data_IF_095310428430
#
_entry.id   IF_095310428430
#
_cell.length_a   1.000
_cell.length_b   1.000
_cell.length_c   1.000
_cell.angle_alpha   90.00
_cell.angle_beta   90.00
_cell.angle_gamma   90.00
#
_symmetry.space_group_name_H-M   'P 1'
#
loop_
_entity.id
_entity.type
_entity.pdbx_description
1 polymer ?
#
# COMPACT_ATOMS: atom_id res chain seq x y z
N UNK A 1 -21.12 -24.33 35.25
CA UNK A 1 -20.55 -24.68 33.86
C UNK A 1 -21.00 -23.62 32.83
N UNK A 2 -19.82 -23.30 32.39
CA UNK A 2 -18.58 -22.97 31.92
C UNK A 2 -17.97 -21.94 31.83
N UNK A 3 -16.75 -22.05 31.79
CA UNK A 3 -15.60 -20.73 31.46
C UNK A 3 -15.17 -21.17 29.92
N UNK A 4 -15.70 -20.10 29.08
CA UNK A 4 -15.72 -19.98 27.81
C UNK A 4 -13.70 -19.79 27.80
N UNK A 5 -13.14 -21.10 27.29
CA UNK A 5 -12.24 -20.93 26.90
C UNK A 5 -11.54 -20.76 25.37
N UNK A 6 -11.86 -18.97 25.00
CA UNK A 6 -11.25 -18.59 23.86
C UNK A 6 -9.89 -19.02 23.86
N UNK A 7 -9.41 -19.84 23.45
CA UNK A 7 -8.36 -20.36 22.89
C UNK A 7 -7.83 -19.70 21.57
N UNK A 8 -7.24 -18.88 21.42
CA UNK A 8 -6.76 -17.58 20.20
C UNK A 8 -5.69 -18.87 19.77
N UNK A 9 -6.39 -20.10 18.84
CA UNK A 9 -5.64 -20.79 18.04
C UNK A 9 -4.18 -20.25 17.14
N UNK A 10 -2.62 -19.83 17.73
CA UNK A 10 -2.05 -19.19 17.26
C UNK A 10 -1.62 -20.02 15.97
N UNK A 11 -2.31 -19.82 14.65
CA UNK A 11 -1.54 -20.82 13.35
C UNK A 11 -0.19 -19.66 13.53
N UNK A 12 0.99 -20.62 13.22
CA UNK A 12 2.29 -20.37 13.87
C UNK A 12 2.88 -20.25 12.20
N UNK A 13 1.73 -20.05 10.14
CA UNK A 13 1.99 -20.62 9.29
C UNK A 13 2.79 -19.10 9.22
N UNK A 14 4.18 -19.72 8.34
CA UNK A 14 4.96 -19.21 7.60
C UNK A 14 4.00 -17.55 6.80
N UNK A 15 4.62 -15.96 7.42
CA UNK A 15 3.78 -14.87 6.77
C UNK A 15 4.16 -15.09 4.93
N UNK A 16 2.94 -14.81 4.13
CA UNK A 16 2.84 -15.15 2.78
C UNK A 16 3.43 -13.78 2.17
N UNK A 17 3.34 -12.70 3.05
CA UNK A 17 3.46 -11.19 2.29
C UNK A 17 4.81 -10.93 2.44
N UNK A 18 6.06 -11.69 3.77
CA UNK A 18 7.53 -11.34 3.76
C UNK A 18 8.16 -12.27 3.87
N UNK A 19 7.31 -13.94 3.71
CA UNK A 19 8.22 -15.13 3.31
C UNK A 19 8.85 -15.59 4.32
N UNK A 20 8.40 -15.50 5.81
CA UNK A 20 8.54 -15.66 7.34
C UNK A 20 10.30 -14.15 7.68
N UNK A 21 10.15 -13.70 7.04
CA UNK A 21 11.16 -12.68 7.28
C UNK A 21 11.20 -11.62 8.13
N UNK A 22 9.54 -11.53 8.74
CA UNK A 22 9.23 -10.40 9.32
C UNK A 22 9.68 -8.89 8.63
N UNK A 23 10.54 -8.68 7.87
CA UNK A 23 10.14 -7.44 6.92
C UNK A 23 10.30 -7.89 5.44
N UNK A 24 9.10 -6.73 4.87
CA UNK A 24 9.30 -6.92 3.40
C UNK A 24 10.28 -6.09 2.72
N UNK A 25 10.88 -6.58 1.39
CA UNK A 25 11.81 -5.85 0.89
C UNK A 25 11.55 -6.23 -1.11
N UNK A 26 12.54 -5.20 -1.45
CA UNK A 26 12.20 -5.39 -2.81
C UNK A 26 11.48 -6.51 -3.88
N UNK A 27 12.43 -7.46 -3.31
CA UNK A 27 11.84 -8.96 -3.77
C UNK A 27 10.39 -9.07 -3.49
N UNK A 28 10.02 -8.89 -2.60
CA UNK A 28 8.53 -9.31 -1.48
C UNK A 28 7.35 -8.23 -2.81
N UNK A 29 7.96 -7.11 -2.55
CA UNK A 29 7.12 -5.91 -3.29
C UNK A 29 6.44 -6.04 -4.87
N UNK A 30 7.69 -6.79 -5.25
CA UNK A 30 8.32 -6.98 -6.78
C UNK A 30 7.02 -8.41 -7.16
N UNK A 31 7.21 -9.11 -6.22
CA UNK A 31 6.28 -10.45 -6.07
C UNK A 31 5.12 -10.18 -6.12
N UNK A 32 4.92 -9.14 -5.24
CA UNK A 32 3.09 -8.96 -4.67
C UNK A 32 2.37 -7.82 -5.96
N UNK A 33 3.55 -7.20 -6.68
CA UNK A 33 2.77 -6.61 -7.78
C UNK A 33 2.33 -4.68 -6.85
N UNK A 34 3.28 -4.62 -5.98
CA UNK A 34 3.58 -3.28 -5.19
C UNK A 34 4.26 -2.60 -5.28
N UNK A 35 4.73 -2.21 -6.48
CA UNK A 35 5.99 -1.71 -6.93
C UNK A 35 4.97 0.42 -7.12
N UNK A 36 5.83 1.12 -6.59
CA UNK A 36 5.48 2.46 -6.69
C UNK A 36 4.27 2.82 -5.51
N UNK A 37 3.42 1.60 -4.95
CA UNK A 37 2.50 1.34 -3.71
C UNK A 37 3.65 1.02 -2.04
N UNK A 38 4.47 0.91 -2.40
CA UNK A 38 4.87 0.15 -0.91
C UNK A 38 7.07 0.43 -1.24
N UNK A 39 6.84 0.67 -0.03
CA UNK A 39 8.75 1.22 0.66
C UNK A 39 9.11 -0.36 1.25
N UNK A 40 10.29 -0.73 1.20
CA UNK A 40 10.46 -1.81 2.41
C UNK A 40 10.98 -1.43 3.64
N UNK A 41 10.19 -2.32 4.27
CA UNK A 41 10.34 -1.92 5.65
C UNK A 41 9.32 -3.32 6.70
N UNK A 42 9.36 -3.11 7.98
CA UNK A 42 8.77 -4.24 8.88
C UNK A 42 7.42 -4.70 8.11
N UNK A 43 7.15 -5.59 8.08
CA UNK A 43 6.33 -6.74 7.29
C UNK A 43 4.34 -6.27 8.31
N UNK A 44 3.90 -5.27 7.97
CA UNK A 44 2.22 -5.19 8.53
C UNK A 44 1.71 -6.31 8.93
N UNK A 45 1.37 -6.99 7.85
CA UNK A 45 0.81 -8.07 7.82
C UNK A 45 0.73 -9.13 9.17
N UNK A 46 2.08 -9.61 9.30
CA UNK A 46 3.04 -10.32 10.31
C UNK A 46 2.96 -9.87 11.89
N UNK A 47 2.73 -8.23 12.14
CA UNK A 47 3.79 -7.23 12.97
C UNK A 47 4.53 -7.60 12.70
N UNK A 48 5.78 -7.70 12.11
CA UNK A 48 7.21 -8.01 11.76
C UNK A 48 7.71 -9.23 12.40
N UNK A 49 6.50 -10.50 13.14
CA UNK A 49 6.85 -11.71 13.59
C UNK A 49 7.50 -12.85 12.31
N UNK A 50 7.23 -12.47 11.77
CA UNK A 50 7.48 -13.41 10.14
C UNK A 50 6.14 -14.51 10.17
N UNK A 51 5.37 -14.64 10.86
CA UNK A 51 4.25 -15.31 11.33
C UNK A 51 2.85 -14.73 10.75
N UNK A 52 1.92 -15.58 10.17
CA UNK A 52 0.49 -14.88 9.77
C UNK A 52 -0.37 -15.55 10.61
N UNK A 53 -1.17 -15.09 11.35
CA UNK A 53 -2.47 -15.90 12.25
C UNK A 53 -3.52 -16.20 11.05
N UNK A 54 -4.30 -17.16 11.22
CA UNK A 54 -5.22 -17.79 10.47
C UNK A 54 -6.11 -16.77 9.87
N UNK A 55 -6.89 -15.86 11.04
CA UNK A 55 -7.57 -14.94 10.45
C UNK A 55 -7.24 -13.87 9.45
N UNK A 56 -5.75 -13.37 9.72
CA UNK A 56 -4.90 -12.60 8.49
C UNK A 56 -4.88 -13.39 6.85
N UNK A 57 -4.70 -14.60 7.35
CA UNK A 57 -4.71 -15.46 5.88
C UNK A 57 -6.12 -15.49 5.18
N UNK A 58 -7.30 -15.64 6.23
CA UNK A 58 -8.41 -16.26 5.44
C UNK A 58 -9.06 -14.86 4.91
N UNK A 59 -8.95 -13.79 5.79
CA UNK A 59 -9.69 -12.59 5.67
C UNK A 59 -8.87 -11.30 4.78
N UNK A 60 -7.88 -10.97 4.77
CA UNK A 60 -7.00 -10.38 4.64
C UNK A 60 -5.83 -10.65 3.17
N UNK A 61 -5.90 -10.45 2.03
CA UNK A 61 -5.21 -10.01 1.03
C UNK A 61 -3.87 -9.80 1.32
N UNK A 62 -2.88 -10.70 0.80
CA UNK A 62 -1.16 -10.36 0.88
C UNK A 62 -0.98 -9.37 0.71
N UNK A 63 -1.28 -8.48 -0.69
CA UNK A 63 -1.14 -7.79 -1.08
C UNK A 63 -1.98 -6.18 -0.56
N UNK A 64 -2.83 -6.18 0.40
CA UNK A 64 -3.47 -5.11 0.64
C UNK A 64 -2.80 -4.06 0.90
N UNK A 65 -2.71 -2.78 0.27
CA UNK A 65 -2.14 -1.68 0.54
C UNK A 65 -2.24 -0.74 1.81
N UNK A 66 -3.02 -0.59 1.98
CA UNK A 66 -3.58 0.32 3.28
C UNK A 66 -3.13 -0.38 4.43
N UNK A 67 -3.08 -1.95 4.28
CA UNK A 67 -2.58 -2.61 6.06
C UNK A 67 -0.71 -2.07 6.05
N UNK A 68 -0.69 -0.75 6.77
CA UNK A 68 0.90 -0.69 7.17
C UNK A 68 1.00 -0.75 8.47
N UNK A 69 2.66 -0.80 8.67
CA UNK A 69 2.81 -1.26 10.42
C UNK A 69 2.40 -0.09 11.64
N UNK A 70 2.17 1.04 11.03
CA UNK A 70 1.84 2.31 11.56
C UNK A 70 0.28 2.40 11.50
N UNK A 71 -0.40 2.08 10.96
CA UNK A 71 -1.59 1.45 11.65
C UNK A 71 -2.32 1.58 12.82
N UNK A 72 -3.09 2.61 13.21
CA UNK A 72 -3.54 1.91 14.96
C UNK A 72 -4.57 0.52 14.82
N UNK A 73 -3.60 -0.46 15.92
CA UNK A 73 -4.08 -1.48 15.67
C UNK A 73 -5.78 -1.92 15.95
N UNK A 74 -6.78 -0.96 16.31
CA UNK A 74 -7.93 -0.94 16.32
C UNK A 74 -8.46 -0.57 14.52
N UNK A 75 -7.35 -0.41 13.79
CA UNK A 75 -7.83 -0.45 12.24
C UNK A 75 -7.78 -0.75 11.87
N UNK A 76 -6.12 -2.09 12.30
CA UNK A 76 -6.19 -3.47 11.83
C UNK A 76 -6.98 -4.21 12.58
N UNK A 77 -7.77 -4.04 13.31
CA UNK A 77 -8.78 -5.73 14.08
C UNK A 77 -10.12 -5.53 13.08
N UNK A 78 -10.07 -3.85 12.73
CA UNK A 78 -11.49 -3.77 11.73
C UNK A 78 -11.21 -4.40 10.32
N UNK A 79 -9.77 -4.49 9.36
CA UNK A 79 -9.48 -4.64 8.46
C UNK A 79 -9.37 -6.35 8.49
N UNK A 80 -9.49 -6.49 9.66
CA UNK A 80 -9.18 -8.51 10.40
C UNK A 80 -10.29 -8.86 10.18
N UNK A 81 -11.24 -7.81 10.60
CA UNK A 81 -13.04 -8.66 10.83
C UNK A 81 -13.78 -8.46 9.50
N UNK A 82 -12.85 -7.23 8.43
CA UNK A 82 -14.06 -6.76 7.14
C UNK A 82 -14.84 -6.33 7.27
N UNK A 83 -14.92 -5.03 7.99
CA UNK A 83 -15.20 -3.81 8.22
C UNK A 83 -15.53 -2.99 6.85
N UNK A 84 -16.69 -2.53 6.70
CA UNK A 84 -16.98 -2.38 5.41
C UNK A 84 -16.67 -0.91 5.08
N UNK A 85 -16.42 -0.32 5.61
CA UNK A 85 -15.97 1.46 5.70
C UNK A 85 -14.22 2.07 5.74
N UNK A 86 -14.03 0.85 6.67
CA UNK A 86 -12.20 0.66 6.44
C UNK A 86 -11.80 0.21 5.22
N UNK A 87 -12.33 -0.74 4.45
CA UNK A 87 -11.87 -1.62 3.11
C UNK A 87 -12.26 -0.47 2.08
N UNK A 88 -13.56 0.24 2.36
CA UNK A 88 -13.94 1.10 1.52
C UNK A 88 -12.72 2.10 1.63
N UNK A 89 -12.42 2.67 2.43
CA UNK A 89 -11.44 3.65 3.21
C UNK A 89 -10.17 3.03 2.17
N UNK A 90 -9.39 2.09 1.97
CA UNK A 90 -8.45 1.37 1.75
C UNK A 90 -9.30 1.24 -0.10
N UNK A 91 -9.64 1.29 -0.79
CA UNK A 91 -9.89 0.70 -1.69
C UNK A 91 -10.11 2.44 -2.84
N UNK A 92 -10.55 3.45 -1.76
CA UNK A 92 -10.39 4.84 -2.21
C UNK A 92 -8.88 5.01 -2.00
N UNK A 93 -8.19 5.04 -1.10
CA UNK A 93 -6.63 6.08 -1.24
C UNK A 93 -6.11 4.62 -2.23
N UNK A 94 -6.02 3.78 -2.63
CA UNK A 94 -5.64 2.51 -4.22
C UNK A 94 -5.98 2.98 -4.97
N UNK A 95 -7.43 3.57 -5.40
CA UNK A 95 -7.37 4.31 -6.67
C UNK A 95 -6.94 5.59 -6.99
N UNK A 96 -6.81 6.54 -5.29
CA UNK A 96 -6.14 7.56 -5.82
C UNK A 96 -4.53 7.54 -5.84
N UNK A 97 -3.77 6.64 -5.29
CA UNK A 97 -2.46 6.30 -5.89
C UNK A 97 -2.43 5.84 -7.78
N UNK A 98 -3.30 5.05 -7.85
CA UNK A 98 -3.40 4.46 -9.51
C UNK A 98 -3.66 5.77 -9.87
N UNK A 99 -4.27 6.30 -9.49
CA UNK A 99 -4.52 8.01 -11.11
C UNK A 99 -3.42 8.43 -11.15
N UNK A 100 -2.70 9.11 -9.57
CA UNK A 100 -1.67 9.89 -10.15
C UNK A 100 -0.49 8.70 -10.42
N UNK A 101 -0.11 7.64 -10.70
CA UNK A 101 0.56 6.95 -11.35
C UNK A 101 0.21 7.05 -12.87
N UNK A 102 -1.28 6.74 -13.18
CA UNK A 102 -1.52 6.69 -14.67
C UNK A 102 -1.25 8.00 -15.24
N UNK A 103 -1.86 9.31 -14.71
CA UNK A 103 -1.80 10.44 -14.79
C UNK A 103 -0.20 10.73 -15.19
N UNK A 104 0.61 10.79 -14.25
CA UNK A 104 2.30 10.46 -14.48
C UNK A 104 2.58 9.70 -15.68
N UNK A 105 2.33 8.73 -15.94
CA UNK A 105 2.30 8.18 -16.75
C UNK A 105 2.46 8.63 -18.12
N UNK A 106 1.02 8.99 -18.49
CA UNK A 106 0.72 9.87 -19.66
C UNK A 106 1.28 10.78 -20.04
N UNK A 107 1.57 11.83 -18.98
CA UNK A 107 1.92 12.91 -18.98
C UNK A 107 3.56 12.88 -19.40
N UNK A 108 4.44 11.97 -18.68
CA UNK A 108 5.77 11.95 -18.98
C UNK A 108 6.25 10.66 -20.55
N UNK A 109 4.78 9.72 -20.97
CA UNK A 109 5.43 9.45 -22.12
C UNK A 109 4.72 10.02 -23.56
N UNK A 110 3.71 10.55 -23.38
CA UNK A 110 3.28 11.57 -24.92
C UNK A 110 3.29 13.22 -24.56
N UNK A 111 3.66 13.59 -23.26
CA UNK A 111 3.93 15.41 -23.02
C UNK A 111 5.74 15.42 -22.68
N UNK A 112 6.37 14.61 -22.35
CA UNK A 112 7.76 14.72 -22.49
C UNK A 112 8.28 15.67 -21.16
N UNK A 113 6.94 15.12 -20.05
CA UNK A 113 7.56 16.40 -18.72
C UNK A 113 8.23 16.10 -17.79
N UNK A 114 8.57 16.46 -17.42
CA UNK A 114 9.74 16.18 -16.22
C UNK A 114 8.97 16.42 -14.97
N UNK A 115 9.09 15.60 -14.01
CA UNK A 115 8.33 15.42 -12.47
C UNK A 115 7.99 16.62 -11.44
N UNK A 116 9.01 17.73 -11.65
CA UNK A 116 8.92 19.18 -11.35
C UNK A 116 7.08 19.75 -12.21
N UNK A 117 7.28 19.56 -13.35
CA UNK A 117 5.76 19.85 -14.45
C UNK A 117 4.47 19.45 -14.52
N UNK A 118 5.00 18.00 -13.89
CA UNK A 118 3.66 17.17 -14.27
C UNK A 118 2.91 17.46 -12.64
N UNK A 119 4.03 17.54 -11.52
CA UNK A 119 3.64 17.94 -9.57
C UNK A 119 2.56 19.33 -10.04
N UNK A 120 3.32 20.28 -10.65
CA UNK A 120 2.24 21.71 -11.02
C UNK A 120 0.97 21.40 -11.52
N UNK A 121 1.06 20.99 -12.66
CA UNK A 121 0.24 20.66 -13.76
C UNK A 121 -0.91 19.83 -12.65
N UNK A 122 -0.98 18.64 -12.03
CA UNK A 122 -1.76 18.43 -11.36
C UNK A 122 -2.05 18.88 -10.17
N UNK A 123 -1.53 19.60 -9.29
CA UNK A 123 -1.76 20.78 -8.18
C UNK A 123 -2.28 22.03 -8.78
N UNK A 124 -2.35 22.64 -10.02
CA UNK A 124 -2.83 23.56 -10.71
C UNK A 124 -4.44 22.75 -11.02
N UNK A 125 -4.76 21.57 -11.50
CA UNK A 125 -6.02 21.20 -11.27
C UNK A 125 -6.55 20.25 -10.34
N UNK A 126 -6.41 19.96 -9.60
CA UNK A 126 -6.56 19.65 -8.35
C UNK A 126 -7.94 20.34 -7.92
N UNK A 127 -9.05 19.44 -7.63
CA UNK A 127 -10.09 20.43 -6.87
C UNK A 127 -9.70 20.52 -5.75
N UNK A 128 -10.36 21.72 -5.13
CA UNK A 128 -10.04 22.15 -3.89
C UNK A 128 -10.92 20.82 -2.68
N UNK A 129 -12.02 20.25 -3.12
CA UNK A 129 -12.39 19.01 -2.50
C UNK A 129 -11.55 17.54 -2.95
N UNK A 130 -10.47 17.37 -3.21
CA UNK A 130 -10.10 16.25 -3.34
C UNK A 130 -9.73 15.52 -2.25
N UNK A 131 -10.08 14.23 -1.81
CA UNK A 131 -10.31 13.37 -1.08
C UNK A 131 -8.82 13.20 -0.15
N UNK A 132 -7.77 13.23 -0.84
CA UNK A 132 -6.43 13.70 -0.26
C UNK A 132 -6.00 14.43 -0.95
N UNK A 133 -5.17 15.76 -0.19
CA UNK A 133 -4.17 16.46 -0.25
C UNK A 133 -2.81 16.03 0.02
N UNK A 134 -1.76 16.60 -1.32
CA UNK A 134 -0.67 15.71 -1.00
C UNK A 134 0.07 17.25 -1.17
N UNK A 135 1.68 17.11 -0.23
CA UNK A 135 2.62 18.14 -0.13
C UNK A 135 3.24 18.25 -1.50
N UNK A 136 3.35 19.39 -2.01
CA UNK A 136 3.74 19.29 -3.33
C UNK A 136 5.60 18.40 -3.87
N UNK A 137 6.52 18.99 -2.86
CA UNK A 137 7.97 18.57 -2.48
C UNK A 137 7.32 16.24 -2.07
N UNK A 138 6.25 15.93 -1.62
CA UNK A 138 6.09 14.90 -1.95
C UNK A 138 5.65 13.83 -3.08
N UNK A 139 4.70 14.49 -4.02
CA UNK A 139 3.94 14.67 -4.94
C UNK A 139 5.31 14.37 -6.19
N UNK A 140 6.11 15.40 -6.06
CA UNK A 140 7.50 15.67 -7.13
C UNK A 140 8.37 14.63 -6.86
N UNK A 141 8.59 13.93 -5.76
CA UNK A 141 9.07 13.04 -5.51
C UNK A 141 8.65 11.58 -5.59
N UNK A 142 7.55 11.49 -5.46
CA UNK A 142 6.74 10.45 -6.04
C UNK A 142 6.63 10.15 -7.52
N UNK A 143 6.12 11.06 -8.35
CA UNK A 143 6.41 11.28 -9.85
C UNK A 143 7.93 11.09 -10.35
N UNK A 144 8.57 11.20 -9.73
CA UNK A 144 10.28 11.05 -9.96
C UNK A 144 10.12 9.58 -9.57
N UNK A 145 10.33 8.61 -8.83
CA UNK A 145 10.31 7.46 -8.75
C UNK A 145 9.55 6.60 -9.62
N UNK A 146 7.78 7.43 -10.35
CA UNK A 146 7.35 6.51 -11.61
C UNK A 146 8.21 6.85 -12.85
N UNK A 147 8.39 7.78 -12.89
CA UNK A 147 9.20 7.99 -14.57
C UNK A 147 10.60 7.34 -14.20
N UNK A 148 11.38 6.88 -12.76
CA UNK A 148 12.65 5.95 -12.83
C UNK A 148 11.81 4.68 -13.68
N UNK A 149 11.04 4.46 -12.81
CA UNK A 149 10.25 3.07 -13.33
C UNK A 149 10.18 2.62 -14.80
N UNK A 150 9.54 3.79 -15.37
CA UNK A 150 8.97 3.77 -16.15
C UNK A 150 10.25 3.68 -17.34
N UNK A 151 11.34 4.31 -17.06
CA UNK A 151 12.75 4.50 -17.62
C UNK A 151 13.44 3.16 -17.98
N UNK A 152 13.02 2.75 -16.64
CA UNK A 152 13.89 0.94 -16.57
C UNK A 152 13.07 -0.17 -17.47
N UNK A 153 11.63 -0.04 -17.80
CA UNK A 153 10.93 -0.54 -18.45
C UNK A 153 10.71 -0.19 -19.77
N UNK A 154 11.76 0.68 -20.36
CA UNK A 154 11.87 1.02 -22.13
C UNK A 154 13.43 -0.07 -21.88
N UNK A 155 13.62 -0.19 -21.35
CA UNK A 155 15.15 -0.72 -21.70
C UNK A 155 15.33 -1.74 -22.09
#
# INVERSE_FOLDING_TARGET
>A
MTLFNFLFKKSNSRCPRCLGKGFVDWEDIKRLNNQLKWAPGPCAYCNASGKATEEMLSNVAVNTTYLTIDLPESEIEKIKNGDEETIEKGKLQELFVESIIKYTEYHYLNKNMDAQSIADLYLSTENEKAPFSVEKENLIQYISKIIELKKTEQK
#
